data_IF_372489774249
#
_entry.id   IF_372489774249
#
_cell.length_a   1.000
_cell.length_b   1.000
_cell.length_c   1.000
_cell.angle_alpha   90.00
_cell.angle_beta   90.00
_cell.angle_gamma   90.00
#
_symmetry.space_group_name_H-M   'P 1'
#
loop_
_entity.id
_entity.type
_entity.pdbx_description
1 polymer ?
#
# COMPACT_ATOMS: atom_id res chain seq x y z
N UNK A 1 -6.92 66.00 36.52
CA UNK A 1 -7.51 66.02 35.27
C UNK A 1 -7.53 64.59 34.40
N UNK A 2 -8.77 64.29 34.15
CA UNK A 2 -9.30 63.37 33.62
C UNK A 2 -8.47 63.04 32.10
N UNK A 3 -7.68 61.68 31.21
CA UNK A 3 -8.09 61.31 30.08
C UNK A 3 -7.97 59.85 29.90
N UNK A 4 -7.88 59.21 29.48
CA UNK A 4 -8.60 57.44 29.25
C UNK A 4 -8.36 56.81 28.32
N UNK A 5 -7.14 55.96 27.89
CA UNK A 5 -6.87 55.35 26.65
C UNK A 5 -6.12 53.90 26.90
N UNK A 6 -5.36 53.98 28.30
CA UNK A 6 -4.56 52.58 27.94
C UNK A 6 -5.33 51.46 28.14
N UNK A 7 -6.37 51.20 27.44
CA UNK A 7 -7.46 49.90 27.81
C UNK A 7 -8.03 49.08 26.81
N UNK A 8 -7.04 49.83 25.84
CA UNK A 8 -8.10 49.10 24.30
C UNK A 8 -6.87 48.63 22.84
N UNK A 9 -6.08 48.31 23.05
CA UNK A 9 -5.11 47.87 22.06
C UNK A 9 -4.33 46.48 22.89
N UNK A 10 -5.45 45.72 22.79
CA UNK A 10 -4.56 43.73 22.94
C UNK A 10 -5.92 43.09 22.33
N UNK A 11 -6.16 43.09 21.19
CA UNK A 11 -6.81 41.89 20.79
C UNK A 11 -7.05 42.30 18.64
N UNK A 12 -5.75 42.03 18.70
CA UNK A 12 -5.85 41.74 17.33
C UNK A 12 -4.62 40.36 17.09
N UNK A 13 -5.58 39.56 17.69
CA UNK A 13 -4.99 38.01 16.97
C UNK A 13 -6.51 38.13 15.82
N UNK A 14 -5.80 38.48 14.97
CA UNK A 14 -6.93 38.08 13.62
C UNK A 14 -6.32 37.43 13.09
N UNK A 15 -6.92 35.93 13.15
CA UNK A 15 -7.25 35.38 11.81
C UNK A 15 -6.59 35.07 10.65
N UNK A 16 -5.13 34.54 10.79
CA UNK A 16 -4.31 34.08 9.60
C UNK A 16 -5.60 32.96 9.20
N UNK A 17 -6.61 33.61 7.98
CA UNK A 17 -6.91 32.53 7.59
C UNK A 17 -5.94 31.89 6.21
N UNK A 18 -5.63 30.59 7.09
CA UNK A 18 -5.78 29.22 6.52
C UNK A 18 -6.38 29.00 5.19
N UNK A 19 -5.82 29.72 4.13
CA UNK A 19 -6.70 30.07 2.54
C UNK A 19 -6.12 28.51 2.24
N UNK A 20 -7.11 27.20 2.74
CA UNK A 20 -7.59 25.72 2.17
C UNK A 20 -7.23 25.74 0.49
N UNK A 21 -6.22 25.72 -0.27
CA UNK A 21 -5.95 25.68 -1.83
C UNK A 21 -7.23 24.75 -2.44
N UNK A 22 -7.96 25.32 -2.74
CA UNK A 22 -9.16 24.76 -3.24
C UNK A 22 -8.66 23.46 -4.37
N UNK A 23 -9.02 22.12 -3.61
CA UNK A 23 -9.00 21.28 -4.33
C UNK A 23 -9.81 21.01 -5.89
N UNK A 24 -8.53 21.00 -7.01
CA UNK A 24 -9.35 21.02 -7.89
C UNK A 24 -9.58 18.93 -8.85
N UNK A 25 -10.19 19.48 -9.85
CA UNK A 25 -10.75 18.01 -10.19
C UNK A 25 -9.84 17.23 -10.60
N UNK A 26 -8.53 18.09 -11.44
CA UNK A 26 -6.96 17.42 -11.64
C UNK A 26 -6.37 16.76 -10.71
N UNK A 27 -6.24 17.14 -8.94
CA UNK A 27 -6.53 16.70 -8.35
C UNK A 27 -6.39 15.52 -7.42
N UNK A 28 -8.10 15.37 -7.65
CA UNK A 28 -8.74 14.15 -7.50
C UNK A 28 -9.08 12.94 -8.58
N UNK A 29 -8.23 13.12 -9.70
CA UNK A 29 -7.88 12.38 -10.72
C UNK A 29 -6.64 12.01 -10.38
N UNK A 30 -5.66 12.86 -10.12
CA UNK A 30 -3.75 12.57 -9.89
C UNK A 30 -4.45 11.73 -8.08
N UNK A 31 -4.83 11.72 -7.39
CA UNK A 31 -5.36 11.61 -6.58
C UNK A 31 -5.43 9.48 -6.80
N UNK A 32 -7.22 9.67 -8.06
CA UNK A 32 -7.61 8.46 -8.17
C UNK A 32 -6.55 7.42 -8.37
N UNK A 33 -5.07 7.95 -8.92
CA UNK A 33 -4.63 6.78 -9.96
C UNK A 33 -3.63 6.14 -8.48
N UNK A 34 -3.83 6.89 -7.31
CA UNK A 34 -3.19 6.04 -6.16
C UNK A 34 -3.76 5.30 -5.56
N UNK A 35 -5.07 4.96 -5.58
CA UNK A 35 -5.94 4.01 -5.04
C UNK A 35 -4.78 2.46 -5.02
N UNK A 36 -5.59 2.09 -4.10
CA UNK A 36 -4.81 0.63 -4.22
C UNK A 36 -5.18 -0.59 -5.23
N UNK A 37 -6.42 -0.07 -5.77
CA UNK A 37 -6.82 -0.80 -7.05
C UNK A 37 -5.90 -0.66 -8.50
N UNK A 38 -4.76 0.79 -8.27
CA UNK A 38 -4.11 1.25 -9.22
C UNK A 38 -2.58 0.72 -9.01
N UNK A 39 -2.27 0.75 -7.80
CA UNK A 39 -1.32 0.41 -7.64
C UNK A 39 -0.91 -0.13 -6.85
N UNK A 40 -1.51 -1.84 -6.56
CA UNK A 40 -1.58 -3.20 -5.92
C UNK A 40 -0.67 -3.74 -6.92
N UNK A 41 -0.65 -3.78 -7.98
CA UNK A 41 -0.30 -4.31 -8.79
C UNK A 41 1.10 -4.28 -9.13
N UNK A 42 1.55 -3.07 -8.76
CA UNK A 42 3.28 -2.36 -8.25
C UNK A 42 3.72 -2.79 -7.61
N UNK A 43 3.37 -3.44 -6.46
CA UNK A 43 4.06 -4.11 -5.56
C UNK A 43 4.05 -5.79 -5.62
N UNK A 44 5.38 -6.00 -5.72
CA UNK A 44 6.10 -7.64 -5.52
C UNK A 44 6.42 -7.59 -4.25
N UNK A 45 5.80 -9.06 -4.18
CA UNK A 45 6.32 -9.98 -2.76
C UNK A 45 5.54 -9.74 -1.66
N UNK A 46 4.25 -9.10 -2.01
CA UNK A 46 4.02 -7.96 -1.05
C UNK A 46 2.19 -8.46 -0.05
N UNK A 47 2.24 -10.07 -0.94
CA UNK A 47 0.91 -10.87 -0.42
C UNK A 47 1.36 -11.68 -0.62
N UNK A 48 0.96 -12.51 1.09
CA UNK A 48 1.08 -14.31 1.02
C UNK A 48 -0.71 -14.82 1.87
N UNK A 49 -1.32 -15.03 1.16
CA UNK A 49 -2.11 -15.52 1.03
C UNK A 49 -1.95 -16.98 0.72
N UNK A 50 -2.04 -17.90 1.83
CA UNK A 50 -1.72 -19.52 2.22
C UNK A 50 -2.71 -20.37 1.93
N UNK A 51 -2.57 -21.20 1.05
CA UNK A 51 -3.39 -22.68 1.11
C UNK A 51 -2.63 -23.15 2.51
N UNK A 52 -3.67 -23.70 3.18
CA UNK A 52 -2.92 -25.09 4.16
C UNK A 52 -2.87 -26.28 3.31
N UNK A 53 -2.04 -27.33 3.80
CA UNK A 53 -1.67 -28.80 3.55
C UNK A 53 -1.58 -29.45 4.87
N UNK A 54 -1.97 -30.72 4.91
CA UNK A 54 -1.85 -31.32 5.79
C UNK A 54 -0.21 -30.93 6.84
N UNK A 55 -0.15 -31.76 7.77
CA UNK A 55 1.13 -31.53 8.09
C UNK A 55 1.89 -29.97 8.42
N UNK A 56 0.86 -28.85 8.74
CA UNK A 56 1.20 -27.86 8.74
C UNK A 56 1.70 -26.93 7.38
N UNK A 57 1.96 -27.17 6.44
CA UNK A 57 2.97 -27.01 4.83
C UNK A 57 1.57 -25.80 4.41
N UNK A 58 2.12 -25.15 3.80
CA UNK A 58 1.21 -23.99 3.39
C UNK A 58 2.06 -23.62 2.01
N UNK A 59 1.25 -23.29 0.73
CA UNK A 59 1.57 -22.88 -0.59
C UNK A 59 0.66 -21.72 -0.62
N UNK A 60 1.55 -20.69 -1.80
CA UNK A 60 0.44 -19.95 -2.00
C UNK A 60 1.41 -19.01 -3.29
N UNK A 61 0.43 -18.14 -3.43
CA UNK A 61 0.96 -17.54 -5.17
C UNK A 61 1.24 -16.37 -4.79
N UNK A 62 3.12 -16.25 -5.52
CA UNK A 62 3.95 -14.84 -5.19
C UNK A 62 3.83 -13.78 -6.64
N UNK A 63 3.43 -12.58 -6.43
CA UNK A 63 3.27 -11.94 -7.44
C UNK A 63 5.50 -11.41 -8.06
N UNK A 64 6.01 -11.71 -8.73
CA UNK A 64 7.00 -10.62 -9.61
C UNK A 64 7.59 -10.25 -10.27
N UNK A 65 8.11 -9.30 -10.52
CA UNK A 65 8.46 -8.69 -12.33
C UNK A 65 8.35 -9.71 -12.90
N UNK A 66 8.61 -10.86 -12.98
CA UNK A 66 9.06 -12.14 -14.30
C UNK A 66 7.78 -12.84 -14.10
N UNK A 67 6.18 -12.24 -13.35
CA UNK A 67 5.08 -12.91 -13.48
C UNK A 67 5.06 -13.71 -12.15
N UNK A 68 4.14 -14.86 -12.08
CA UNK A 68 3.58 -15.30 -10.73
C UNK A 68 4.82 -16.72 -10.65
N UNK A 69 5.14 -17.06 -9.40
CA UNK A 69 5.57 -18.22 -8.92
C UNK A 69 4.65 -19.14 -7.65
N UNK A 70 4.63 -20.26 -7.32
CA UNK A 70 3.89 -20.63 -6.89
C UNK A 70 5.13 -21.00 -5.55
N UNK A 71 4.96 -21.10 -4.24
CA UNK A 71 6.03 -21.10 -2.88
C UNK A 71 5.27 -21.80 -2.46
N UNK A 72 6.03 -23.57 -1.76
CA UNK A 72 5.54 -24.17 -0.68
C UNK A 72 6.39 -23.78 0.53
N UNK A 73 6.13 -23.74 1.34
CA UNK A 73 6.94 -23.63 2.78
C UNK A 73 6.44 -25.00 3.91
N UNK A 74 8.09 -25.24 4.58
CA UNK A 74 7.43 -26.40 4.75
C UNK A 74 7.76 -25.41 6.77
N UNK A 75 7.10 -25.73 7.61
CA UNK A 75 8.07 -24.98 9.33
C UNK A 75 8.30 -25.62 9.75
N UNK A 76 7.92 -27.06 9.69
CA UNK A 76 9.08 -28.13 10.67
C UNK A 76 10.37 -28.15 9.59
N UNK A 77 10.56 -28.61 8.49
CA UNK A 77 11.72 -28.82 7.70
C UNK A 77 12.62 -27.46 7.80
N UNK A 78 11.49 -25.90 7.93
CA UNK A 78 12.18 -24.77 8.08
C UNK A 78 12.79 -24.24 6.28
N UNK A 79 11.77 -24.75 5.13
CA UNK A 79 12.17 -24.66 3.93
C UNK A 79 11.26 -23.73 3.35
N UNK A 80 11.60 -22.64 2.01
CA UNK A 80 10.53 -21.89 1.27
C UNK A 80 11.53 -22.13 0.14
N UNK A 81 10.76 -23.02 -0.64
CA UNK A 81 11.08 -23.02 -2.26
C UNK A 81 9.34 -22.91 -2.88
N UNK A 82 10.20 -23.64 -4.56
CA UNK A 82 9.26 -23.49 -5.73
C UNK A 82 8.37 -24.65 -5.19
N UNK A 83 7.15 -24.47 -5.80
CA UNK A 83 6.00 -25.51 -4.94
C UNK A 83 6.11 -26.99 -6.18
N UNK A 84 6.66 -26.42 -7.62
CA UNK A 84 6.93 -27.42 -9.06
C UNK A 84 8.17 -26.51 -9.94
N UNK A 85 8.72 -27.50 -10.83
CA UNK A 85 9.69 -26.96 -11.54
C UNK A 85 8.82 -26.11 -12.59
N UNK A 86 8.44 -24.57 -12.71
CA UNK A 86 7.90 -23.85 -13.78
C UNK A 86 8.34 -24.18 -15.08
N UNK A 87 9.50 -24.36 -16.06
CA UNK A 87 9.63 -24.33 -16.75
C UNK A 87 9.35 -25.25 -17.37
N UNK A 88 9.71 -26.37 -16.67
CA UNK A 88 9.22 -28.09 -16.88
C UNK A 88 7.94 -28.22 -16.86
N UNK A 89 6.73 -27.72 -16.11
CA UNK A 89 5.69 -27.23 -16.74
C UNK A 89 5.00 -26.58 -17.80
N UNK A 90 5.15 -25.57 -17.99
CA UNK A 90 5.33 -24.60 -19.09
C UNK A 90 5.34 -25.68 -20.24
N UNK A 91 6.99 -26.24 -20.21
CA UNK A 91 6.74 -26.99 -21.93
C UNK A 91 6.06 -28.04 -22.17
N UNK A 92 5.55 -28.57 -20.96
CA UNK A 92 4.29 -29.53 -21.17
C UNK A 92 3.09 -29.43 -21.57
N UNK A 93 3.20 -28.08 -21.39
CA UNK A 93 1.28 -27.31 -21.89
C UNK A 93 1.73 -26.86 -23.38
N UNK A 94 2.51 -26.04 -24.16
CA UNK A 94 2.77 -25.54 -24.91
C UNK A 94 2.92 -26.53 -26.23
#
# INVERSE_FOLDING_TARGET
>A
MRNPIAVFTFLIFSTAAYTQESVTLADYQRAERFLSTNTGALVYHANVSPNWLDGGRMWYRNTTADGAEFIIVDPKAKTREHAFDHERLASALS
#
